data_IF_537389559510
#
_entry.id   IF_537389559510
#
_cell.length_a   1.000
_cell.length_b   1.000
_cell.length_c   1.000
_cell.angle_alpha   90.00
_cell.angle_beta   90.00
_cell.angle_gamma   90.00
#
_symmetry.space_group_name_H-M   'P 1'
#
loop_
_entity.id
_entity.type
_entity.pdbx_description
1 polymer ?
#
# COMPACT_ATOMS: atom_id res chain seq x y z
N UNK A 1 -5.72 6.86 20.88
CA UNK A 1 -5.10 6.43 22.03
C UNK A 1 -5.87 5.64 22.19
N UNK A 2 -6.90 6.13 23.27
CA UNK A 2 -8.13 4.98 23.64
C UNK A 2 -8.51 3.53 23.04
N UNK A 3 -9.13 4.08 21.68
CA UNK A 3 -9.43 3.27 20.46
C UNK A 3 -8.71 2.13 20.42
N UNK A 4 -6.94 2.85 19.90
CA UNK A 4 -6.10 1.48 19.48
C UNK A 4 -5.49 0.96 21.13
N UNK A 5 -5.75 1.44 21.77
CA UNK A 5 -5.27 0.25 23.08
C UNK A 5 -6.76 -0.59 23.82
N UNK A 6 -7.94 -0.08 23.43
CA UNK A 6 -8.72 -0.93 23.48
C UNK A 6 -8.54 -2.45 22.32
N UNK A 7 -8.59 -1.85 20.96
CA UNK A 7 -7.88 -2.65 19.89
C UNK A 7 -7.29 -4.21 20.18
N UNK A 8 -6.15 -3.27 21.21
CA UNK A 8 -4.85 -4.24 21.45
C UNK A 8 -5.28 -5.04 22.92
N UNK A 9 -6.39 -5.08 23.37
CA UNK A 9 -7.11 -5.79 24.39
C UNK A 9 -7.61 -7.11 23.43
N UNK A 10 -8.00 -6.38 22.78
CA UNK A 10 -9.30 -7.05 21.60
C UNK A 10 -8.39 -8.18 21.11
N UNK A 11 -7.31 -7.98 20.61
CA UNK A 11 -6.43 -8.67 19.86
C UNK A 11 -5.84 -10.00 20.48
N UNK A 12 -5.62 -9.74 22.27
CA UNK A 12 -5.25 -10.74 23.37
C UNK A 12 -6.75 -12.02 22.95
N UNK A 13 -8.11 -11.65 22.97
CA UNK A 13 -8.41 -12.91 23.07
C UNK A 13 -8.73 -13.16 21.33
N UNK A 14 -8.49 -12.88 20.18
CA UNK A 14 -8.01 -13.76 19.12
C UNK A 14 -7.30 -14.58 19.43
N UNK A 15 -8.22 -16.11 19.06
CA UNK A 15 -7.23 -17.43 18.84
C UNK A 15 -6.20 -17.74 18.12
N UNK A 16 -5.17 -18.39 18.83
CA UNK A 16 -3.87 -18.54 18.37
C UNK A 16 -3.65 -19.33 16.99
N UNK A 17 -2.69 -19.24 16.12
CA UNK A 17 -3.01 -19.85 14.82
C UNK A 17 -3.02 -21.44 14.59
N UNK A 18 -2.42 -21.63 15.60
CA UNK A 18 -2.38 -22.89 15.57
C UNK A 18 -3.41 -23.65 16.11
N UNK A 19 -4.67 -22.78 17.02
CA UNK A 19 -5.90 -23.68 17.27
C UNK A 19 -7.32 -22.82 16.11
N UNK A 20 -6.59 -22.63 14.79
CA UNK A 20 -7.72 -22.17 14.11
C UNK A 20 -8.03 -23.31 13.10
N UNK A 21 -8.90 -23.77 13.08
CA UNK A 21 -9.25 -24.97 11.74
C UNK A 21 -10.12 -23.98 10.92
N UNK A 22 -9.87 -24.18 9.51
CA UNK A 22 -10.48 -23.43 8.31
C UNK A 22 -11.28 -24.07 8.11
N UNK A 23 -12.49 -23.81 7.01
CA UNK A 23 -13.80 -23.97 7.04
C UNK A 23 -13.83 -25.24 5.90
N UNK A 24 -12.17 -25.54 5.51
CA UNK A 24 -12.38 -26.89 4.64
C UNK A 24 -11.46 -27.97 5.77
N UNK A 25 -11.63 -27.74 6.85
CA UNK A 25 -10.95 -28.71 7.57
C UNK A 25 -9.36 -28.57 7.77
N UNK A 26 -8.71 -28.02 7.06
CA UNK A 26 -7.24 -27.83 7.43
C UNK A 26 -6.84 -26.72 8.57
N UNK A 27 -5.99 -26.99 9.09
CA UNK A 27 -5.04 -26.43 10.28
C UNK A 27 -4.37 -25.12 9.60
N UNK A 28 -4.37 -24.22 10.33
CA UNK A 28 -3.27 -23.34 9.72
C UNK A 28 -1.74 -23.23 10.06
N UNK A 29 -0.69 -23.66 8.99
CA UNK A 29 0.80 -23.93 9.30
C UNK A 29 0.80 -23.61 10.80
N UNK A 30 1.60 -24.54 11.53
CA UNK A 30 2.31 -24.21 12.18
C UNK A 30 3.58 -23.21 12.23
N UNK A 31 3.55 -22.06 12.63
CA UNK A 31 4.28 -21.12 12.92
C UNK A 31 5.31 -21.28 13.90
N UNK A 32 6.40 -22.13 12.74
CA UNK A 32 7.93 -21.83 14.25
C UNK A 32 8.45 -21.18 14.05
N UNK A 33 8.25 -21.27 15.37
CA UNK A 33 9.17 -19.88 16.30
C UNK A 33 10.79 -19.71 15.98
N UNK A 34 11.54 -18.57 14.76
CA UNK A 34 12.68 -18.88 14.68
C UNK A 34 13.67 -17.61 15.89
N UNK A 35 14.93 -18.46 16.19
CA UNK A 35 15.51 -17.49 16.77
C UNK A 35 15.56 -15.88 16.45
N UNK A 36 15.60 -15.04 17.66
CA UNK A 36 15.03 -13.05 17.15
C UNK A 36 16.73 -13.01 16.16
N UNK A 37 18.04 -13.91 16.75
CA UNK A 37 18.94 -13.32 15.68
C UNK A 37 18.85 -14.04 14.55
N UNK A 38 18.25 -15.11 14.40
CA UNK A 38 17.90 -15.44 12.81
C UNK A 38 17.03 -14.58 12.08
N UNK A 39 16.36 -14.29 12.82
CA UNK A 39 14.96 -12.91 12.22
C UNK A 39 15.63 -11.58 12.00
N UNK A 40 16.47 -10.57 12.84
CA UNK A 40 17.50 -9.97 12.52
C UNK A 40 18.53 -10.05 11.32
N UNK A 41 18.97 -11.21 11.19
CA UNK A 41 19.89 -11.31 9.95
C UNK A 41 19.25 -11.42 8.59
N UNK A 42 18.31 -12.68 9.06
CA UNK A 42 17.08 -12.83 7.51
C UNK A 42 16.69 -11.49 7.34
N UNK A 43 15.89 -10.39 8.04
CA UNK A 43 15.41 -9.52 7.69
C UNK A 43 16.49 -8.58 6.93
N UNK A 44 17.66 -8.52 7.36
CA UNK A 44 18.88 -7.61 6.86
C UNK A 44 19.06 -8.21 5.38
N UNK A 45 19.22 -9.03 5.48
CA UNK A 45 19.36 -9.99 3.91
C UNK A 45 18.25 -9.27 3.02
N UNK A 46 16.80 -8.97 3.20
CA UNK A 46 15.72 -8.76 2.27
C UNK A 46 16.65 -7.70 1.98
N UNK A 47 17.60 -6.65 2.20
CA UNK A 47 18.16 -5.10 1.95
C UNK A 47 18.70 -5.47 0.71
N UNK A 48 19.20 -6.69 0.50
CA UNK A 48 19.90 -7.69 -0.58
C UNK A 48 19.37 -8.02 -1.95
N UNK A 49 18.10 -8.54 -1.54
CA UNK A 49 17.41 -9.11 -2.02
C UNK A 49 16.19 -8.59 -3.30
N UNK A 50 16.57 -8.55 -4.65
CA UNK A 50 16.19 -8.09 -6.00
C UNK A 50 14.73 -7.60 -5.76
N UNK A 51 13.92 -8.54 -5.10
CA UNK A 51 12.62 -8.73 -5.30
C UNK A 51 12.28 -7.61 -5.03
N UNK A 52 12.70 -7.20 -3.23
CA UNK A 52 12.12 -6.56 -2.33
C UNK A 52 12.58 -4.56 -3.01
N UNK A 53 14.19 -4.89 -3.63
CA UNK A 53 14.75 -3.34 -3.80
C UNK A 53 13.90 -3.21 -4.78
N UNK A 54 13.28 -3.58 -6.06
CA UNK A 54 12.20 -3.09 -6.61
C UNK A 54 11.14 -2.61 -5.64
N UNK A 55 10.60 -3.00 -4.55
CA UNK A 55 9.65 -2.50 -3.56
C UNK A 55 9.75 -1.35 -3.50
N UNK A 56 11.27 -0.63 -3.03
CA UNK A 56 11.90 0.10 -2.29
C UNK A 56 11.48 1.64 -2.68
N UNK A 57 11.31 1.70 -3.85
CA UNK A 57 10.53 3.04 -4.58
C UNK A 57 9.35 3.49 -3.85
N UNK A 58 8.39 2.56 -4.61
CA UNK A 58 6.91 2.18 -3.92
C UNK A 58 6.69 2.40 -2.24
N UNK A 59 7.73 1.49 -1.60
CA UNK A 59 7.76 1.83 -0.39
C UNK A 59 8.16 3.30 0.39
N UNK A 60 9.04 3.85 -0.06
CA UNK A 60 9.47 5.42 0.18
C UNK A 60 8.31 6.14 -0.29
N UNK A 61 7.82 6.63 -1.56
CA UNK A 61 6.96 7.19 -1.98
C UNK A 61 5.49 7.01 -1.11
N UNK A 62 4.98 5.84 -0.56
CA UNK A 62 3.43 5.35 -0.12
C UNK A 62 3.70 6.41 1.67
N UNK A 63 4.92 6.86 2.32
CA UNK A 63 4.80 7.86 3.40
C UNK A 63 5.09 9.36 2.81
N UNK A 64 6.13 9.64 1.77
CA UNK A 64 6.80 10.65 1.57
C UNK A 64 5.99 11.67 0.81
N UNK A 65 4.45 11.11 0.62
CA UNK A 65 3.52 11.95 -0.06
C UNK A 65 2.52 12.75 1.10
N UNK A 66 2.65 11.97 2.45
CA UNK A 66 1.65 12.52 3.47
C UNK A 66 1.74 13.85 3.82
N UNK A 67 3.40 14.35 3.90
CA UNK A 67 3.64 16.19 4.29
C UNK A 67 3.21 16.66 2.98
N UNK A 68 3.25 16.76 1.87
CA UNK A 68 2.72 17.21 0.75
C UNK A 68 1.56 17.35 0.73
N UNK A 69 0.66 16.44 0.99
CA UNK A 69 -1.23 16.31 1.12
C UNK A 69 -1.75 16.76 2.56
N UNK A 70 -1.00 17.20 3.50
CA UNK A 70 -1.24 17.22 5.09
C UNK A 70 -0.74 18.83 4.97
N UNK A 71 0.24 18.92 4.79
CA UNK A 71 0.87 20.35 5.05
C UNK A 71 0.91 21.15 3.87
N UNK A 72 0.73 20.99 3.11
CA UNK A 72 0.84 21.86 1.42
C UNK A 72 -0.87 22.16 1.21
N UNK A 73 -0.99 21.02 0.80
CA UNK A 73 -2.70 21.08 0.35
C UNK A 73 -3.57 21.21 1.41
N UNK A 74 -3.72 20.44 2.55
CA UNK A 74 -4.56 20.83 3.39
C UNK A 74 -4.20 22.34 4.58
N UNK A 75 -3.07 22.22 4.52
CA UNK A 75 -2.28 23.28 5.45
C UNK A 75 -1.96 24.56 5.08
N UNK A 76 -2.19 25.18 4.22
CA UNK A 76 -2.38 26.28 2.85
C UNK A 76 -3.20 26.49 2.92
N UNK A 77 -4.22 26.15 2.11
CA UNK A 77 -5.46 26.21 1.34
C UNK A 77 -6.80 26.20 2.62
N UNK A 78 -6.70 25.64 3.21
CA UNK A 78 -7.78 25.56 4.29
C UNK A 78 -7.61 26.22 5.62
N UNK A 79 -8.80 26.95 6.18
CA UNK A 79 -8.96 27.43 7.47
C UNK A 79 -8.93 25.98 8.79
N UNK A 80 -8.59 26.22 9.60
CA UNK A 80 -8.29 24.94 11.09
C UNK A 80 -9.56 24.15 11.25
N UNK A 81 -10.52 24.68 10.77
CA UNK A 81 -11.84 23.97 10.80
C UNK A 81 -12.03 23.17 9.70
N UNK A 82 -12.15 23.72 8.54
CA UNK A 82 -12.40 23.21 7.15
C UNK A 82 -11.08 21.54 7.07
N UNK A 83 -9.93 22.29 7.62
CA UNK A 83 -8.48 21.21 8.44
C UNK A 83 -9.11 19.76 8.31
N UNK A 84 -10.09 19.86 9.59
CA UNK A 84 -10.69 19.23 10.25
C UNK A 84 -11.12 17.88 9.53
N UNK A 85 -12.45 18.65 8.57
CA UNK A 85 -13.79 18.19 8.50
C UNK A 85 -12.59 17.58 7.06
N UNK A 86 -12.19 17.80 6.38
CA UNK A 86 -10.95 17.09 5.01
C UNK A 86 -10.42 16.20 5.65
N UNK A 87 -9.69 15.83 6.60
CA UNK A 87 -8.79 14.73 7.19
C UNK A 87 -10.16 13.95 7.22
N UNK A 88 -11.35 14.19 7.91
CA UNK A 88 -12.37 13.10 7.99
C UNK A 88 -12.95 12.58 6.79
N UNK A 89 -12.79 13.03 5.58
CA UNK A 89 -12.96 12.87 4.34
C UNK A 89 -12.16 12.26 3.64
N UNK A 90 -10.72 12.17 3.94
CA UNK A 90 -9.37 11.73 3.57
C UNK A 90 -9.00 10.37 3.62
N UNK A 91 -9.36 10.26 5.53
CA UNK A 91 -9.80 9.12 5.71
C UNK A 91 -10.79 7.80 5.17
N UNK A 92 -11.65 8.89 5.05
CA UNK A 92 -12.80 8.05 4.83
C UNK A 92 -12.51 7.84 3.45
N UNK A 93 -12.35 8.28 2.37
CA UNK A 93 -11.88 8.53 1.21
C UNK A 93 -10.58 7.06 1.04
N UNK A 94 -9.81 6.99 2.21
CA UNK A 94 -9.08 5.76 2.02
C UNK A 94 -9.99 4.52 2.25
N UNK A 95 -10.91 4.45 2.87
CA UNK A 95 -11.39 3.83 3.32
C UNK A 95 -12.13 2.86 1.68
N UNK A 96 -13.12 4.15 1.42
CA UNK A 96 -13.32 3.47 0.18
C UNK A 96 -12.33 2.90 -1.47
N UNK A 97 -11.24 3.04 -1.09
CA UNK A 97 -10.40 3.21 -2.09
C UNK A 97 -9.79 2.05 -1.76
N UNK A 98 -9.48 1.10 -0.69
CA UNK A 98 -8.43 0.52 -0.51
C UNK A 98 -9.75 -1.06 -0.41
N UNK A 99 -10.92 -0.89 -0.23
CA UNK A 99 -11.93 -1.66 -0.86
C UNK A 99 -12.37 -2.04 -2.15
N UNK A 100 -12.46 -0.50 -2.91
CA UNK A 100 -12.13 -0.82 -4.12
C UNK A 100 -11.21 -1.34 -5.09
N UNK A 101 -10.00 -1.53 -5.06
CA UNK A 101 -8.68 -2.10 -5.76
C UNK A 101 -8.86 -3.27 -4.98
N UNK A 102 -8.85 -3.56 -3.96
CA UNK A 102 -9.04 -4.70 -3.21
C UNK A 102 -9.84 -5.53 -3.68
N UNK A 103 -11.34 -5.21 -4.41
CA UNK A 103 -11.84 -5.91 -4.92
C UNK A 103 -11.69 -6.39 -6.30
N UNK A 104 -10.90 -5.26 -6.90
CA UNK A 104 -10.12 -5.54 -8.24
C UNK A 104 -9.25 -6.37 -7.91
N UNK A 105 -8.12 -6.47 -7.35
CA UNK A 105 -6.97 -7.41 -7.18
C UNK A 105 -7.69 -8.95 -6.91
N UNK A 106 -8.51 -8.91 -5.82
CA UNK A 106 -8.80 -10.10 -5.69
C UNK A 106 -10.14 -10.68 -6.16
N UNK A 107 -10.96 -10.38 -6.94
CA UNK A 107 -12.33 -10.74 -7.96
C UNK A 107 -12.04 -10.65 -9.07
N UNK A 108 -11.10 -9.49 -9.57
CA UNK A 108 -11.38 -9.51 -11.22
C UNK A 108 -11.14 -10.51 -12.06
N UNK A 109 -9.77 -11.15 -11.82
CA UNK A 109 -9.02 -11.90 -13.17
C UNK A 109 -9.02 -13.59 -12.27
N UNK A 110 -8.97 -14.93 -13.21
CA UNK A 110 -8.80 -15.94 -13.36
C UNK A 110 -6.55 -16.08 -12.70
N UNK A 111 -6.57 -15.78 -13.48
CA UNK A 111 -5.05 -15.35 -13.22
C UNK A 111 -4.24 -14.28 -12.08
N UNK A 112 -3.59 -14.97 -11.02
CA UNK A 112 -2.86 -14.04 -10.16
C UNK A 112 -1.97 -12.63 -11.00
N UNK A 113 -1.03 -12.96 -11.76
CA UNK A 113 -0.80 -12.51 -13.03
C UNK A 113 -1.58 -10.88 -13.67
N UNK A 114 -2.44 -11.41 -14.11
CA UNK A 114 -3.34 -10.79 -14.95
C UNK A 114 -4.41 -9.45 -13.65
N UNK A 115 -4.82 -10.37 -12.40
CA UNK A 115 -5.00 -9.08 -11.26
C UNK A 115 -3.87 -7.96 -11.39
N UNK A 116 -2.98 -8.40 -10.93
CA UNK A 116 -1.33 -7.34 -10.86
C UNK A 116 -1.33 -5.97 -11.82
N UNK A 117 -1.10 -6.98 -12.73
CA UNK A 117 -1.27 -5.64 -14.05
C UNK A 117 -2.41 -5.08 -14.30
N UNK A 118 -3.49 -5.45 -14.32
CA UNK A 118 -4.57 -4.63 -14.44
C UNK A 118 -4.87 -3.84 -12.89
N UNK A 119 -4.63 -3.99 -11.82
CA UNK A 119 -4.41 -3.58 -10.41
C UNK A 119 -3.42 -2.60 -10.40
N UNK A 120 -2.36 -2.59 -11.13
CA UNK A 120 -0.66 -1.68 -10.96
C UNK A 120 -2.00 -0.70 -12.71
N UNK A 121 -2.66 -0.78 -13.61
CA UNK A 121 -2.41 -0.27 -14.22
C UNK A 121 -3.74 0.76 -13.77
N UNK A 122 -4.53 0.20 -13.04
CA UNK A 122 -5.52 1.36 -12.25
C UNK A 122 -5.07 2.05 -11.61
N UNK A 123 -4.50 1.56 -10.90
CA UNK A 123 -3.83 2.59 -9.66
C UNK A 123 -3.13 3.71 -10.39
N UNK A 124 -2.16 3.24 -11.65
CA UNK A 124 -1.08 4.30 -12.48
C UNK A 124 -2.51 5.67 -13.22
N UNK A 125 -3.06 5.10 -13.87
CA UNK A 125 -4.20 5.59 -14.12
C UNK A 125 -5.10 7.25 -13.07
N UNK A 126 -5.17 6.36 -12.13
CA UNK A 126 -6.13 7.33 -11.25
C UNK A 126 -4.81 7.95 -10.45
N UNK A 127 -3.67 7.58 -10.54
CA UNK A 127 -2.52 8.31 -10.43
C UNK A 127 -2.25 9.30 -10.68
N UNK A 128 -1.69 9.05 -12.12
CA UNK A 128 -1.87 9.86 -13.12
C UNK A 128 -2.46 11.43 -12.96
N UNK A 129 -3.67 10.62 -13.00
CA UNK A 129 -4.66 12.15 -13.52
C UNK A 129 -4.69 13.09 -11.99
N UNK A 130 -4.79 12.37 -10.90
CA UNK A 130 -5.15 12.79 -9.83
C UNK A 130 -3.72 13.70 -9.55
N UNK A 131 -2.55 13.01 -9.28
CA UNK A 131 -1.27 14.11 -9.72
C UNK A 131 -0.97 15.00 -10.48
N UNK A 132 -1.56 15.13 -11.68
CA UNK A 132 -1.57 16.24 -13.19
C UNK A 132 -3.05 17.35 -12.44
N UNK A 133 -3.74 16.68 -11.30
CA UNK A 133 -4.74 17.71 -11.17
C UNK A 133 -4.29 18.10 -10.11
N UNK A 134 -3.05 17.64 -9.18
CA UNK A 134 -2.41 18.10 -7.77
C UNK A 134 -1.76 19.42 -8.69
N UNK A 135 -1.03 19.06 -9.54
CA UNK A 135 -0.17 20.23 -10.29
C UNK A 135 -1.07 21.22 -11.12
N UNK A 136 -2.27 21.32 -11.57
CA UNK A 136 -2.49 22.37 -12.10
C UNK A 136 -3.46 23.17 -10.95
N UNK A 137 -3.61 22.34 -10.01
CA UNK A 137 -3.93 23.41 -8.47
C UNK A 137 -2.50 23.85 -7.89
N UNK A 138 -1.99 23.19 -7.68
CA UNK A 138 -0.20 23.69 -7.27
C UNK A 138 -0.10 25.22 -8.39
N UNK A 139 0.27 25.39 -9.33
CA UNK A 139 -0.03 26.33 -10.50
C UNK A 139 -0.32 27.49 -9.92
N UNK A 140 -1.00 27.19 -8.85
CA UNK A 140 -2.28 28.44 -8.63
C UNK A 140 -2.17 29.28 -7.92
N UNK A 141 -0.90 28.72 -7.04
CA UNK A 141 -0.66 29.46 -5.61
C UNK A 141 1.05 29.02 -5.07
N UNK A 142 2.02 29.64 -4.54
CA UNK A 142 3.47 29.22 -4.42
C UNK A 142 3.08 29.77 -2.98
N UNK A 143 4.86 28.57 -2.50
CA UNK A 143 5.06 29.19 -1.01
C UNK A 143 5.18 30.29 -1.04
N UNK A 144 4.55 30.88 -0.06
CA UNK A 144 5.03 32.77 0.32
C UNK A 144 3.46 33.67 -0.15
N UNK A 145 2.86 32.97 -0.86
CA UNK A 145 1.52 34.05 -1.22
C UNK A 145 0.60 33.89 -0.31
N UNK A 146 0.29 35.03 0.58
CA UNK A 146 -0.96 34.82 1.22
C UNK A 146 -2.43 34.79 0.35
N UNK A 147 -2.80 33.69 0.64
CA UNK A 147 -4.06 32.96 0.32
C UNK A 147 -4.93 33.12 1.23
N UNK A 148 -5.61 33.42 0.74
CA UNK A 148 -7.66 33.94 1.71
C UNK A 148 -7.71 32.05 1.72
N UNK A 149 -7.40 31.78 3.11
CA UNK A 149 -7.70 29.94 3.71
C UNK A 149 -9.42 30.32 3.28
N UNK A 150 -9.24 29.20 2.69
CA UNK A 150 -10.74 28.24 2.32
C UNK A 150 -11.62 28.15 3.54
N UNK A 151 -13.02 28.78 3.81
CA UNK A 151 -13.77 27.48 5.05
C UNK A 151 -14.97 27.35 4.07
N UNK A 152 -15.11 26.04 4.77
CA UNK A 152 -16.12 25.16 4.41
C UNK A 152 -17.75 25.87 4.04
N UNK A 153 -18.00 26.85 5.15
CA UNK A 153 -19.07 27.57 4.66
C UNK A 153 -18.81 29.20 3.78
N UNK A 154 -18.10 29.45 4.30
CA UNK A 154 -17.92 30.89 3.66
C UNK A 154 -17.15 30.94 2.41
N UNK A 155 -16.65 29.69 1.65
CA UNK A 155 -16.20 29.80 0.38
C UNK A 155 -16.76 29.08 -0.77
N UNK A 156 -18.02 28.71 -0.45
CA UNK A 156 -19.18 28.47 -1.43
C UNK A 156 -18.13 27.38 -2.77
N UNK A 157 -18.37 27.53 -4.08
CA UNK A 157 -17.99 27.15 -4.98
C UNK A 157 -16.31 26.76 -4.92
N UNK A 158 -15.56 27.58 -4.09
CA UNK A 158 -14.26 27.53 -4.22
C UNK A 158 -13.62 26.35 -3.73
N UNK A 159 -14.58 26.00 -2.48
CA UNK A 159 -13.84 25.12 -1.43
C UNK A 159 -14.30 23.65 -2.24
N UNK A 160 -14.88 23.28 -3.30
CA UNK A 160 -15.12 21.76 -3.90
C UNK A 160 -14.10 21.64 -4.52
N UNK A 161 -13.70 22.47 -5.50
CA UNK A 161 -12.50 21.81 -6.17
C UNK A 161 -11.08 21.49 -5.53
N UNK A 162 -10.27 22.28 -4.55
CA UNK A 162 -9.63 21.95 -3.54
C UNK A 162 -9.83 20.41 -2.46
N UNK A 163 -11.25 20.75 -2.31
CA UNK A 163 -11.32 19.91 -1.40
C UNK A 163 -11.75 17.91 -2.04
N UNK A 164 -12.47 18.03 -3.20
CA UNK A 164 -12.35 17.07 -4.06
C UNK A 164 -10.89 16.60 -4.61
N UNK A 165 -10.45 17.43 -4.81
CA UNK A 165 -8.68 16.95 -5.26
C UNK A 165 -8.37 16.35 -4.11
N UNK A 166 -8.37 17.04 -2.69
CA UNK A 166 -7.76 16.22 -1.43
C UNK A 166 -8.39 14.59 -1.02
N UNK A 167 -9.70 14.78 -1.32
CA UNK A 167 -10.54 13.55 -1.15
C UNK A 167 -10.00 12.43 -2.24
N UNK A 168 -9.65 13.04 -3.55
CA UNK A 168 -9.23 11.95 -4.40
C UNK A 168 -7.54 11.45 -3.78
N UNK A 169 -6.75 12.58 -3.38
CA UNK A 169 -5.20 12.20 -2.88
C UNK A 169 -5.40 11.05 -1.65
N UNK A 170 -6.77 10.94 -0.64
CA UNK A 170 -6.45 9.64 0.07
C UNK A 170 -7.32 8.87 -0.31
N UNK A 171 -8.33 8.57 -1.77
CA UNK A 171 -8.22 7.52 -2.44
C UNK A 171 -7.87 7.22 -2.86
N UNK A 172 -6.49 7.68 -3.62
CA UNK A 172 -5.43 6.95 -4.44
C UNK A 172 -4.39 6.68 -3.37
N UNK A 173 -3.93 7.38 -1.85
CA UNK A 173 -3.08 6.78 -0.99
C UNK A 173 -3.23 5.02 -0.49
N UNK A 174 -4.36 5.21 -0.31
CA UNK A 174 -4.85 3.79 0.32
C UNK A 174 -5.13 2.59 -0.83
N UNK A 175 -5.09 2.82 -2.15
CA UNK A 175 -5.46 2.21 -3.59
C UNK A 175 -3.62 1.90 -3.96
N UNK A 176 -2.61 2.33 -3.34
CA UNK A 176 -1.51 2.66 -3.89
C UNK A 176 -0.71 1.75 -3.11
N UNK A 177 -1.28 1.56 -1.46
CA UNK A 177 -0.68 0.65 -0.34
C UNK A 177 -1.24 -0.30 -0.72
N UNK A 178 -2.48 -0.40 -0.50
CA UNK A 178 -3.13 -1.90 -0.73
C UNK A 178 -2.61 -2.54 -2.28
N UNK A 179 -2.47 -2.29 -3.50
CA UNK A 179 -1.73 -2.62 -4.36
C UNK A 179 -0.57 -3.02 -3.94
N UNK A 180 0.54 -2.40 -2.94
CA UNK A 180 2.21 -2.60 -2.54
C UNK A 180 1.77 -4.16 -1.83
N UNK A 181 0.81 -4.06 -0.62
CA UNK A 181 0.56 -5.11 -0.08
C UNK A 181 0.29 -6.27 -0.92
N UNK A 182 -0.54 -6.26 -1.77
CA UNK A 182 -1.12 -7.31 -2.92
C UNK A 182 -0.13 -8.14 -3.07
N UNK A 183 0.70 -7.28 -4.32
CA UNK A 183 1.92 -7.58 -4.21
C UNK A 183 2.94 -8.52 -3.55
N UNK A 184 3.36 -7.57 -2.34
CA UNK A 184 4.13 -8.73 -1.46
C UNK A 184 3.09 -9.89 -0.83
N UNK A 185 2.28 -9.98 -0.97
CA UNK A 185 1.40 -11.24 -0.70
C UNK A 185 1.59 -12.08 -1.49
N UNK A 186 1.30 -11.70 -3.11
CA UNK A 186 1.31 -12.47 -3.63
C UNK A 186 3.30 -12.46 -4.17
N UNK A 187 4.03 -12.48 -3.67
CA UNK A 187 5.62 -13.25 -3.67
C UNK A 187 5.85 -13.78 -2.69
N UNK A 188 5.07 -13.76 -1.80
CA UNK A 188 5.19 -14.75 -0.25
C UNK A 188 5.01 -15.95 -0.17
N UNK A 189 5.33 -17.24 -0.04
CA UNK A 189 4.96 -18.52 -0.28
C UNK A 189 4.60 -18.94 1.40
N UNK A 190 5.12 -18.09 2.29
CA UNK A 190 4.83 -18.54 3.82
C UNK A 190 4.51 -17.25 4.58
N UNK A 191 3.86 -17.20 6.00
CA UNK A 191 3.52 -16.38 6.87
C UNK A 191 4.69 -15.43 7.44
N UNK A 192 5.96 -16.40 7.45
CA UNK A 192 7.33 -16.15 8.23
C UNK A 192 8.00 -14.89 6.96
N UNK A 193 7.73 -15.34 5.74
CA UNK A 193 8.65 -14.62 5.03
C UNK A 193 7.53 -13.21 4.67
N UNK A 194 5.95 -13.30 4.42
CA UNK A 194 5.58 -12.17 4.57
C UNK A 194 5.35 -11.34 5.63
N UNK A 195 6.10 -11.99 6.81
CA UNK A 195 5.87 -10.75 7.83
C UNK A 195 7.15 -10.17 7.70
N UNK A 196 8.73 -10.68 6.97
CA UNK A 196 9.48 -10.01 7.21
C UNK A 196 9.31 -8.83 5.96
N UNK A 197 8.56 -9.40 4.72
CA UNK A 197 8.35 -8.72 3.54
C UNK A 197 7.35 -7.11 4.24
N UNK A 198 6.47 -7.33 4.62
CA UNK A 198 5.50 -6.63 5.72
C UNK A 198 6.84 -5.63 6.39
N UNK A 199 7.05 -5.93 7.61
CA UNK A 199 8.33 -5.48 8.49
C UNK A 199 9.16 -4.60 7.40
N UNK A 200 9.77 -5.25 6.60
CA UNK A 200 10.40 -4.35 5.36
C UNK A 200 9.69 -3.16 4.63
N UNK A 201 9.02 -3.44 3.83
CA UNK A 201 7.98 -2.56 3.85
C UNK A 201 7.21 -1.53 4.54
N UNK A 202 7.06 -1.40 5.72
CA UNK A 202 7.10 -0.43 7.02
C UNK A 202 8.49 0.48 7.32
N UNK A 203 9.25 -0.56 7.63
CA UNK A 203 10.59 0.20 8.04
C UNK A 203 11.01 1.30 6.82
N UNK A 204 10.57 0.76 5.47
CA UNK A 204 11.60 1.78 4.49
C UNK A 204 10.03 2.82 4.30
N UNK A 205 8.75 2.81 4.56
CA UNK A 205 8.09 3.78 4.84
C UNK A 205 8.25 4.96 6.05
N UNK A 206 8.63 4.24 6.84
CA UNK A 206 8.96 5.22 8.13
C UNK A 206 10.33 6.02 7.65
N UNK A 207 11.19 5.25 7.32
CA UNK A 207 12.37 6.13 6.94
C UNK A 207 12.35 7.48 5.62
N UNK A 208 11.40 6.66 4.71
CA UNK A 208 10.73 7.84 3.63
C UNK A 208 10.12 8.86 4.53
N UNK A 209 8.82 8.37 5.26
CA UNK A 209 8.37 9.55 6.12
C UNK A 209 9.23 10.93 6.60
N UNK A 210 10.58 10.09 7.44
CA UNK A 210 11.25 10.87 8.36
C UNK A 210 12.27 12.33 7.74
N UNK A 211 12.40 11.24 6.34
CA UNK A 211 12.90 12.39 5.31
C UNK A 211 11.94 13.51 4.79
N UNK A 212 10.03 13.07 4.31
CA UNK A 212 9.78 14.36 3.84
C UNK A 212 9.47 15.50 5.33
N UNK A 213 9.38 14.81 6.46
CA UNK A 213 9.16 16.18 7.29
C UNK A 213 10.10 16.86 7.36
N UNK A 214 11.56 16.02 7.66
CA UNK A 214 12.42 16.77 7.67
C UNK A 214 12.60 17.92 5.98
N UNK A 215 12.77 17.62 5.28
CA UNK A 215 12.50 17.94 3.47
C UNK A 215 11.36 19.60 3.99
N UNK A 216 10.09 19.24 4.49
CA UNK A 216 9.15 20.26 4.45
C UNK A 216 9.50 20.93 5.84
N UNK A 217 10.46 20.64 6.77
CA UNK A 217 10.45 21.54 7.79
C UNK A 217 11.71 22.72 7.64
N UNK A 218 12.59 22.35 6.55
CA UNK A 218 13.63 22.80 5.53
C UNK A 218 12.84 24.10 4.54
N UNK A 219 11.71 23.86 4.68
CA UNK A 219 10.95 25.17 3.66
C UNK A 219 11.23 24.86 2.59
N UNK A 220 11.69 23.56 1.79
CA UNK A 220 11.52 23.31 0.47
C UNK A 220 10.32 23.89 -0.46
N UNK A 221 10.44 24.09 -1.74
CA UNK A 221 9.25 24.67 -2.66
C UNK A 221 8.84 23.28 -2.77
N UNK A 222 7.19 23.87 -2.23
CA UNK A 222 6.32 23.20 -2.72
C UNK A 222 5.83 22.36 -4.04
N UNK A 223 6.29 23.02 -5.32
CA UNK A 223 6.12 22.02 -6.01
C UNK A 223 7.68 21.13 -6.48
N UNK A 224 8.99 21.04 -5.69
CA UNK A 224 9.70 20.34 -5.92
C UNK A 224 9.61 19.26 -5.11
N UNK A 225 8.47 19.71 -4.25
CA UNK A 225 8.27 18.24 -3.53
C UNK A 225 6.99 17.55 -4.25
N UNK A 226 6.15 18.31 -4.75
CA UNK A 226 5.04 17.56 -5.76
C UNK A 226 6.04 16.78 -7.06
N UNK A 227 7.12 17.29 -7.56
CA UNK A 227 7.46 17.08 -8.78
C UNK A 227 8.37 15.45 -8.15
N UNK A 228 8.79 15.27 -7.03
CA UNK A 228 10.03 14.12 -6.20
C UNK A 228 8.98 13.34 -6.36
N UNK A 229 7.41 13.63 -5.47
CA UNK A 229 6.86 12.73 -4.98
C UNK A 229 6.22 12.35 -6.62
N UNK A 230 5.49 12.88 -7.09
CA UNK A 230 4.95 12.29 -8.76
C UNK A 230 5.87 11.24 -9.00
N UNK A 231 7.16 12.03 -9.55
CA UNK A 231 8.16 11.17 -9.96
C UNK A 231 8.64 9.58 -9.21
N UNK A 232 8.47 9.79 -7.89
CA UNK A 232 9.18 8.55 -7.18
C UNK A 232 7.88 7.45 -7.60
N UNK A 233 6.54 7.89 -7.22
CA UNK A 233 5.21 7.42 -7.52
C UNK A 233 5.32 6.98 -8.86
N UNK A 234 5.65 7.31 -9.98
CA UNK A 234 5.34 7.27 -11.71
C UNK A 234 6.45 5.80 -11.82
N UNK A 235 8.03 6.07 -11.19
CA UNK A 235 8.99 5.09 -11.66
C UNK A 235 8.88 3.77 -10.86
N UNK A 236 7.78 3.80 -9.44
CA UNK A 236 7.07 2.38 -9.12
C UNK A 236 6.20 1.56 -9.69
N UNK A 237 5.70 2.28 -10.85
CA UNK A 237 4.37 1.25 -11.60
C UNK A 237 5.27 0.51 -12.36
N UNK A 238 6.23 0.95 -12.75
CA UNK A 238 6.87 -0.25 -13.75
C UNK A 238 7.62 -0.93 -13.78
N UNK A 239 8.23 -0.74 -11.77
CA UNK A 239 9.35 -1.80 -11.21
C UNK A 239 8.19 -2.65 -10.76
N UNK A 240 6.94 -2.17 -10.23
CA UNK A 240 6.10 -3.73 -9.67
C UNK A 240 5.53 -4.05 -10.76
N UNK A 241 5.29 -3.37 -11.83
CA UNK A 241 4.56 -4.29 -13.33
C UNK A 241 5.78 -5.62 -13.70
N UNK A 242 7.11 -5.08 -13.78
CA UNK A 242 8.22 -6.12 -13.75
C UNK A 242 8.42 -7.29 -12.59
N UNK A 243 8.37 -6.63 -11.63
CA UNK A 243 8.21 -6.97 -10.18
C UNK A 243 7.01 -8.32 -10.53
N UNK A 244 5.65 -8.11 -10.76
CA UNK A 244 4.83 -8.97 -10.82
C UNK A 244 5.13 -9.90 -12.22
N UNK A 245 5.24 -9.39 -13.59
CA UNK A 245 6.10 -10.30 -14.24
C UNK A 245 7.11 -11.62 -14.04
N UNK A 246 8.28 -11.14 -13.43
CA UNK A 246 8.86 -12.18 -13.87
C UNK A 246 9.11 -12.83 -12.04
N UNK A 247 7.99 -12.64 -10.82
CA UNK A 247 7.92 -13.10 -9.41
C UNK A 247 6.93 -13.62 -9.18
N UNK A 248 5.46 -13.00 -9.74
CA UNK A 248 4.13 -13.84 -9.38
C UNK A 248 4.33 -15.13 -10.36
N UNK A 249 4.32 -15.99 -10.29
CA UNK A 249 3.62 -17.38 -10.41
C UNK A 249 2.06 -17.59 -10.55
N UNK A 250 1.42 -18.30 -11.69
CA UNK A 250 0.29 -18.87 -12.09
C UNK A 250 -0.10 -20.07 -11.11
N UNK A 251 -0.93 -20.18 -10.43
CA UNK A 251 -0.96 -21.37 -9.45
C UNK A 251 -1.26 -22.71 -10.10
N UNK A 252 -2.09 -22.35 -11.33
CA UNK A 252 -2.06 -23.24 -12.86
C UNK A 252 -1.12 -24.69 -12.77
N UNK A 253 -0.06 -24.52 -12.28
CA UNK A 253 1.59 -25.33 -12.77
C UNK A 253 1.22 -26.25 -11.20
N UNK A 254 0.63 -25.85 -10.13
CA UNK A 254 0.52 -26.54 -8.95
C UNK A 254 -0.08 -27.68 -8.99
N UNK A 255 -1.65 -27.61 -9.58
CA UNK A 255 -2.55 -28.70 -9.97
C UNK A 255 -2.13 -29.62 -10.35
N UNK A 256 -1.20 -29.39 -11.50
CA UNK A 256 -0.91 -30.12 -12.70
C UNK A 256 0.54 -31.13 -12.20
N UNK A 257 1.24 -30.38 -11.29
CA UNK A 257 2.30 -31.13 -10.25
C UNK A 257 1.39 -32.26 -9.34
N UNK A 258 0.68 -31.82 -8.51
CA UNK A 258 -0.87 -33.02 -7.80
C UNK A 258 -0.87 -33.88 -8.38
N UNK A 259 -2.16 -33.44 -9.06
CA UNK A 259 -2.50 -34.27 -10.16
C UNK A 259 -1.62 -35.67 -11.02
N UNK A 260 -0.19 -35.05 -11.13
CA UNK A 260 0.69 -36.22 -11.56
C UNK A 260 1.36 -36.90 -10.86
N UNK A 261 2.04 -36.58 -10.13
CA UNK A 261 2.03 -36.92 -8.21
C UNK A 261 0.94 -37.90 -7.81
N UNK A 262 -0.04 -37.84 -8.46
CA UNK A 262 -1.36 -38.67 -7.70
C UNK A 262 -1.94 -40.04 -9.05
N UNK A 263 -1.41 -39.29 -9.60
CA UNK A 263 -1.71 -40.76 -11.33
C UNK A 263 -0.15 -41.62 -11.16
N UNK A 264 0.85 -41.71 -11.04
CA UNK A 264 2.21 -42.16 -10.83
C UNK A 264 2.62 -43.16 -9.43
N UNK A 265 1.24 -43.04 -8.31
CA UNK A 265 1.03 -43.77 -7.22
C UNK A 265 -0.03 -44.58 -7.84
N UNK A 266 0.18 -45.22 -8.59
CA UNK A 266 -0.88 -46.51 -9.23
C UNK A 266 -0.35 -47.46 -8.27
N UNK A 267 -1.89 -48.45 -7.24
CA UNK A 267 -1.77 -49.29 -6.43
C UNK A 267 -0.74 -50.72 -6.46
N UNK A 268 0.04 -50.88 -5.59
CA UNK A 268 1.09 -51.70 -5.87
C UNK A 268 -0.05 -53.34 -5.20
N UNK A 269 0.10 -53.72 -6.13
CA UNK A 269 -0.57 -54.75 -5.72
C UNK A 269 -0.11 -55.85 -4.53
N UNK A 270 -1.44 -56.47 -4.14
CA UNK A 270 -1.29 -57.35 -2.90
C UNK A 270 -2.09 -58.54 -3.85
N UNK A 271 -0.94 -59.43 -3.38
CA UNK A 271 -1.07 -60.91 -4.22
C UNK A 271 -0.16 -61.53 -3.85
N UNK A 272 0.19 -63.13 -4.00
CA UNK A 272 -1.20 -64.21 -3.69
C UNK A 272 -0.71 -64.05 -2.00
#
# INVERSE_FOLDING_TARGET
MAFMAAGTLLSLAILPPSKVVRDDGTRCSNIKHSNVSTEVVETLKLFLNWKLLLIVPAAWSGNFLYTYQFNNVNGVLFNLRTRGLNNVFYWGAEIFGSVGIGYIMDFSFQSRRMRGFVGIGVVALFGTVIWSGGLANQLKYSRGEKLQTLDFKDSGGDFAGPFILYFSFGLLDSMFQSMVYWVIGALADDSEILSRYAGFYKGVQGAGAAVAWQVDSHNVSFMSQLIVNWGLTTISYPLLVILVFLAVKDDIKAVEGTTKSTMEAGPTSAGP
#
